data_IF_576946100952
#
_entry.id   IF_576946100952
#
_cell.length_a   1.000
_cell.length_b   1.000
_cell.length_c   1.000
_cell.angle_alpha   90.00
_cell.angle_beta   90.00
_cell.angle_gamma   90.00
#
_symmetry.space_group_name_H-M   'P 1'
#
loop_
_entity.id
_entity.type
_entity.pdbx_description
1 polymer ?
#
# COMPACT_ATOMS: atom_id res chain seq x y z
N UNK A 1 14.89 25.64 67.53
CA UNK A 1 14.28 24.94 66.26
C UNK A 1 12.72 25.10 65.78
N UNK A 2 12.31 25.05 64.74
CA UNK A 2 10.58 25.13 64.88
C UNK A 2 10.50 23.69 64.46
N UNK A 3 9.25 23.53 65.07
CA UNK A 3 9.01 21.98 64.58
C UNK A 3 7.95 22.14 63.37
N UNK A 4 8.48 21.10 62.53
CA UNK A 4 7.56 21.20 60.94
C UNK A 4 6.21 20.98 61.13
N UNK A 5 4.77 21.91 60.09
CA UNK A 5 3.41 21.93 60.52
C UNK A 5 3.09 20.86 60.74
N UNK A 6 3.28 19.80 59.68
CA UNK A 6 2.90 18.67 58.76
C UNK A 6 4.11 17.39 59.47
N UNK A 7 3.89 16.75 60.60
CA UNK A 7 4.48 15.05 60.59
C UNK A 7 5.04 14.31 59.24
N UNK A 8 5.61 13.58 59.34
CA UNK A 8 6.45 12.66 58.31
C UNK A 8 5.03 11.43 57.98
N UNK A 9 4.49 10.94 58.84
CA UNK A 9 3.35 9.94 58.56
C UNK A 9 2.21 10.75 58.44
N UNK A 10 1.61 12.24 58.68
CA UNK A 10 0.95 12.90 58.17
C UNK A 10 0.25 12.98 56.70
N UNK A 11 1.69 13.20 56.11
CA UNK A 11 2.23 13.43 54.52
C UNK A 11 1.88 12.32 54.10
N UNK A 12 2.32 11.06 54.34
CA UNK A 12 2.67 10.01 53.66
C UNK A 12 0.58 8.95 53.99
N UNK A 13 0.23 9.30 55.05
CA UNK A 13 -1.02 9.10 55.58
C UNK A 13 -2.28 9.90 54.66
N UNK A 14 -1.84 11.08 54.27
CA UNK A 14 -2.92 11.68 53.51
C UNK A 14 -2.24 11.59 51.72
N UNK A 15 -1.44 11.50 51.00
CA UNK A 15 -1.47 10.88 50.01
C UNK A 15 -2.10 9.18 50.04
N UNK A 16 -1.87 7.94 50.81
CA UNK A 16 -2.17 6.84 50.93
C UNK A 16 -3.82 6.98 50.52
N UNK A 17 -4.43 8.09 51.87
CA UNK A 17 -6.15 8.07 51.93
C UNK A 17 -6.51 8.85 50.74
N UNK A 18 -5.83 9.57 49.75
CA UNK A 18 -5.98 10.07 48.58
C UNK A 18 -6.00 8.80 47.53
N UNK A 19 -4.94 7.96 47.33
CA UNK A 19 -5.05 7.23 46.64
C UNK A 19 -6.14 5.45 46.51
N UNK A 20 -6.58 5.68 47.89
CA UNK A 20 -7.81 4.91 48.53
C UNK A 20 -8.90 5.50 47.73
N UNK A 21 -8.55 6.73 47.84
CA UNK A 21 -10.41 8.00 47.67
C UNK A 21 -10.68 7.90 45.98
N UNK A 22 -9.41 8.33 45.54
CA UNK A 22 -9.31 8.46 43.68
C UNK A 22 -9.25 7.06 42.87
N UNK A 23 -8.40 6.19 43.62
CA UNK A 23 -8.36 4.73 42.81
C UNK A 23 -7.43 5.15 41.45
N UNK A 24 -6.54 6.09 41.60
CA UNK A 24 -6.08 7.00 41.10
C UNK A 24 -4.27 7.46 41.20
N UNK A 25 -3.14 7.60 40.32
CA UNK A 25 -2.14 7.78 40.97
C UNK A 25 -2.25 9.44 41.41
N UNK A 26 -1.31 9.56 43.07
CA UNK A 26 -1.85 10.42 44.04
C UNK A 26 -0.44 11.53 43.42
N UNK A 27 -0.64 12.75 43.03
CA UNK A 27 0.47 13.56 43.12
C UNK A 27 1.06 14.30 44.34
N UNK A 28 2.45 14.66 44.56
CA UNK A 28 2.54 15.57 45.97
C UNK A 28 1.68 16.99 45.53
N UNK A 29 1.19 17.34 44.77
CA UNK A 29 0.14 18.42 44.17
C UNK A 29 -1.11 18.51 45.10
N UNK A 30 -1.54 17.45 44.75
CA UNK A 30 -3.32 16.52 45.59
C UNK A 30 -2.60 16.81 47.07
N UNK A 31 -1.74 15.97 47.42
CA UNK A 31 -1.42 15.82 48.94
C UNK A 31 -1.27 16.73 49.52
N UNK A 32 -0.40 18.15 48.73
CA UNK A 32 0.32 19.68 49.45
C UNK A 32 -1.31 20.46 49.59
N UNK A 33 -2.33 20.21 48.68
CA UNK A 33 -4.21 20.78 48.21
C UNK A 33 -4.38 20.33 49.81
N UNK A 34 -4.61 18.73 50.34
CA UNK A 34 -5.18 17.91 51.36
C UNK A 34 -4.71 18.58 52.26
N UNK A 35 -3.90 18.57 52.62
CA UNK A 35 -2.87 19.42 53.84
C UNK A 35 -3.07 20.92 54.13
N UNK A 36 -4.01 21.10 53.26
CA UNK A 36 -4.58 22.87 53.18
C UNK A 36 -3.77 23.56 52.59
N UNK A 37 -2.67 23.44 52.16
CA UNK A 37 -1.91 24.38 51.26
C UNK A 37 -0.49 24.99 52.15
N UNK A 38 -0.64 24.14 53.37
CA UNK A 38 0.59 24.70 54.17
C UNK A 38 1.37 23.53 54.34
N UNK A 39 2.94 24.71 55.00
CA UNK A 39 4.29 23.68 54.97
C UNK A 39 4.98 24.19 53.21
N UNK A 40 6.36 22.97 52.68
CA UNK A 40 6.94 23.46 52.05
C UNK A 40 6.78 22.53 50.93
N UNK A 41 6.41 22.38 50.01
CA UNK A 41 5.85 21.42 48.99
C UNK A 41 7.18 20.88 48.13
N UNK A 42 8.29 20.70 48.62
CA UNK A 42 9.79 20.21 48.09
C UNK A 42 9.88 19.19 49.50
N UNK A 43 9.11 19.46 50.18
CA UNK A 43 9.35 18.43 51.68
C UNK A 43 8.32 16.99 51.39
N UNK A 44 6.90 17.49 51.22
CA UNK A 44 5.91 16.70 50.69
C UNK A 44 6.31 15.97 49.24
N UNK A 45 6.68 16.73 48.62
CA UNK A 45 7.25 16.09 47.10
C UNK A 45 8.69 15.11 47.76
N UNK A 46 9.67 15.55 48.22
CA UNK A 46 10.47 14.33 48.67
C UNK A 46 9.91 13.02 49.42
N UNK A 47 9.49 13.57 50.26
CA UNK A 47 8.79 12.06 51.03
C UNK A 47 7.99 11.32 50.56
N UNK A 48 6.82 11.59 49.47
CA UNK A 48 6.23 11.42 48.82
C UNK A 48 6.88 10.69 47.74
N UNK A 49 7.47 10.70 47.15
CA UNK A 49 8.92 10.30 45.76
C UNK A 49 9.28 8.91 46.67
N UNK A 50 10.05 9.35 47.75
CA UNK A 50 10.81 8.04 48.75
C UNK A 50 9.54 6.92 49.29
N UNK A 51 8.38 7.62 49.45
CA UNK A 51 8.07 6.68 49.63
C UNK A 51 7.23 5.75 48.76
N UNK A 52 7.05 6.52 47.49
CA UNK A 52 6.74 5.84 46.18
C UNK A 52 8.12 4.81 46.29
N UNK A 53 8.95 4.97 45.70
CA UNK A 53 9.96 4.21 45.43
C UNK A 53 10.52 2.94 46.73
N UNK A 54 10.47 3.03 47.98
CA UNK A 54 10.24 2.10 48.62
C UNK A 54 9.33 1.06 48.49
N UNK A 55 7.88 1.50 48.03
CA UNK A 55 6.92 0.67 47.54
C UNK A 55 7.36 -0.41 46.44
N UNK A 56 8.19 0.54 45.44
CA UNK A 56 8.19 -0.51 43.82
C UNK A 56 9.02 -0.83 44.38
N UNK A 57 10.13 -0.72 45.46
CA UNK A 57 11.22 -2.28 45.57
C UNK A 57 10.81 -2.85 46.25
N UNK A 58 9.58 -2.93 47.13
CA UNK A 58 8.72 -3.38 48.09
C UNK A 58 7.87 -4.64 47.26
N UNK A 59 7.17 -4.35 45.75
CA UNK A 59 6.37 -4.76 44.90
C UNK A 59 7.09 -5.45 43.90
N UNK A 60 8.33 -5.28 43.72
CA UNK A 60 9.46 -6.00 42.78
C UNK A 60 9.97 -7.05 43.13
N UNK A 61 9.47 -7.67 44.30
CA UNK A 61 9.36 -8.96 44.65
C UNK A 61 8.81 -10.21 43.64
N UNK A 62 9.37 -10.72 42.63
CA UNK A 62 9.69 -11.45 41.61
C UNK A 62 8.74 -12.35 41.57
N UNK A 63 7.06 -12.14 41.77
CA UNK A 63 6.03 -13.76 42.06
C UNK A 63 6.30 -14.25 40.67
N UNK A 64 6.66 -15.13 40.62
CA UNK A 64 6.55 -16.04 39.20
C UNK A 64 5.23 -16.47 39.28
N UNK A 65 4.40 -16.29 37.73
CA UNK A 65 3.56 -16.36 37.71
C UNK A 65 2.97 -17.83 37.66
N UNK A 66 1.50 -17.86 38.23
CA UNK A 66 1.19 -19.38 38.38
C UNK A 66 1.38 -20.28 37.47
N UNK A 67 1.81 -21.59 37.46
CA UNK A 67 2.22 -22.50 36.13
C UNK A 67 1.10 -22.72 35.55
N UNK A 68 -0.50 -22.49 35.69
CA UNK A 68 -1.26 -22.82 35.06
C UNK A 68 -1.75 -21.71 34.00
N UNK A 69 -0.80 -20.26 34.62
CA UNK A 69 -1.51 -18.92 33.68
C UNK A 69 -0.16 -19.12 32.17
N UNK A 70 0.99 -20.30 33.43
CA UNK A 70 1.99 -20.25 31.88
C UNK A 70 1.79 -21.01 30.88
N UNK A 71 1.13 -22.30 31.04
CA UNK A 71 0.53 -22.96 30.30
C UNK A 71 -0.54 -22.64 29.70
N UNK A 72 -1.59 -21.86 29.91
CA UNK A 72 -2.01 -21.34 28.99
C UNK A 72 -2.05 -19.92 27.83
N UNK A 73 -0.60 -19.66 28.14
CA UNK A 73 -0.05 -18.73 27.57
C UNK A 73 0.38 -19.34 26.26
N UNK A 74 1.82 -20.60 26.83
CA UNK A 74 2.09 -21.27 26.10
C UNK A 74 1.51 -21.83 24.87
N UNK A 75 0.09 -22.51 25.09
CA UNK A 75 -1.27 -23.42 24.38
C UNK A 75 -1.59 -22.13 23.42
N UNK A 76 -1.84 -20.69 23.87
CA UNK A 76 -2.62 -19.36 23.42
C UNK A 76 -1.50 -19.32 22.11
N UNK A 77 -0.21 -19.03 22.45
CA UNK A 77 0.86 -18.82 21.69
C UNK A 77 1.26 -19.98 20.80
N UNK A 78 0.98 -21.51 20.91
CA UNK A 78 1.25 -22.37 20.09
C UNK A 78 -0.28 -22.57 18.96
N UNK A 79 -1.72 -22.19 19.39
CA UNK A 79 -2.50 -22.11 18.51
C UNK A 79 -2.52 -20.56 17.77
N UNK A 80 -2.17 -19.66 18.04
CA UNK A 80 -1.57 -18.50 17.00
C UNK A 80 -0.66 -18.52 16.32
N UNK A 81 0.58 -19.51 16.74
CA UNK A 81 1.27 -19.90 15.58
C UNK A 81 0.72 -20.75 14.34
N UNK A 82 0.18 -22.06 14.82
CA UNK A 82 -0.58 -22.72 13.69
C UNK A 82 -1.70 -22.20 13.15
N UNK A 83 -1.98 -20.96 14.01
CA UNK A 83 -2.96 -20.03 12.96
C UNK A 83 -3.02 -19.64 11.61
N UNK A 84 -1.38 -18.71 12.30
CA UNK A 84 -0.26 -18.31 11.07
C UNK A 84 0.33 -19.03 10.03
N UNK A 85 0.46 -19.39 10.50
CA UNK A 85 1.05 -20.76 9.61
C UNK A 85 0.36 -21.47 8.50
N UNK A 86 -0.97 -21.44 8.86
CA UNK A 86 -2.07 -22.21 7.91
C UNK A 86 -2.40 -21.06 7.15
N UNK A 87 -2.37 -20.09 7.80
CA UNK A 87 -3.26 -18.85 6.93
C UNK A 87 -1.96 -18.06 5.68
N UNK A 88 -0.90 -18.62 6.01
CA UNK A 88 0.77 -18.30 5.06
C UNK A 88 0.45 -19.37 3.91
N UNK A 89 0.00 -20.74 4.49
CA UNK A 89 -0.11 -21.68 3.66
C UNK A 89 -1.30 -21.75 2.94
N UNK A 90 -2.00 -21.59 3.09
CA UNK A 90 -3.29 -21.29 2.42
C UNK A 90 -2.99 -19.99 0.94
N UNK A 91 -2.71 -18.75 2.07
CA UNK A 91 -2.29 -17.90 0.90
C UNK A 91 -1.38 -17.97 -0.26
N UNK A 92 -0.38 -19.32 0.17
CA UNK A 92 0.75 -19.22 -0.55
C UNK A 92 0.18 -20.06 -1.80
N UNK A 93 -0.70 -21.54 -1.43
CA UNK A 93 -1.61 -22.30 -2.24
C UNK A 93 -2.44 -21.12 -3.40
N UNK A 94 -3.14 -20.05 -2.62
CA UNK A 94 -4.08 -19.96 -3.43
C UNK A 94 -3.28 -18.75 -4.10
N UNK A 95 -1.58 -17.95 -4.23
CA UNK A 95 -1.37 -17.31 -5.26
C UNK A 95 -0.90 -18.06 -5.90
N UNK A 96 -0.01 -19.25 -5.60
CA UNK A 96 0.80 -20.30 -6.80
C UNK A 96 -0.39 -20.54 -7.72
N UNK A 97 -1.90 -21.00 -7.21
CA UNK A 97 -2.61 -21.80 -8.23
C UNK A 97 -2.64 -20.19 -9.31
N UNK A 98 -3.19 -19.16 -8.52
CA UNK A 98 -4.08 -18.23 -9.34
C UNK A 98 -2.60 -17.95 -10.53
N UNK A 99 -1.17 -18.06 -10.04
CA UNK A 99 0.15 -17.62 -10.92
C UNK A 99 0.11 -18.49 -12.00
N UNK A 100 0.06 -20.40 -11.64
CA UNK A 100 -0.26 -20.85 -12.93
C UNK A 100 -1.34 -20.39 -13.91
N UNK A 101 -2.69 -20.31 -13.15
CA UNK A 101 -3.67 -20.35 -14.28
C UNK A 101 -3.32 -18.89 -15.19
N UNK A 102 -2.82 -17.81 -14.24
CA UNK A 102 -2.43 -17.04 -15.58
C UNK A 102 -0.92 -16.92 -16.92
N UNK A 103 -0.42 -17.69 -15.84
CA UNK A 103 0.70 -18.33 -16.94
C UNK A 103 0.42 -18.98 -17.85
N UNK A 104 -0.62 -20.18 -17.48
CA UNK A 104 -1.62 -20.97 -18.72
C UNK A 104 -2.38 -20.03 -20.32
N UNK A 105 -3.00 -18.83 -18.79
CA UNK A 105 -3.82 -18.03 -20.59
C UNK A 105 -2.70 -17.42 -21.04
N UNK A 106 -1.66 -16.55 -20.60
CA UNK A 106 -0.63 -15.91 -21.43
C UNK A 106 0.27 -16.81 -22.42
N UNK A 107 0.50 -18.30 -22.19
CA UNK A 107 0.77 -19.26 -23.38
C UNK A 107 -0.08 -19.20 -24.23
N UNK A 108 -1.48 -19.55 -24.25
CA UNK A 108 -2.46 -19.83 -24.93
C UNK A 108 -2.38 -18.35 -25.94
N UNK A 109 -2.18 -17.19 -25.17
CA UNK A 109 -2.65 -16.08 -25.69
C UNK A 109 -1.42 -15.79 -26.82
N UNK A 110 -0.36 -16.22 -26.09
CA UNK A 110 1.23 -16.45 -27.17
C UNK A 110 0.76 -16.85 -28.35
N UNK A 111 0.38 -18.36 -27.85
CA UNK A 111 -0.01 -19.34 -29.35
C UNK A 111 -0.30 -18.51 -30.24
N UNK A 112 -1.54 -18.08 -30.00
CA UNK A 112 -2.45 -17.69 -30.95
C UNK A 112 -2.21 -16.56 -31.49
N UNK A 113 -1.28 -15.78 -30.96
CA UNK A 113 -0.54 -14.36 -31.44
C UNK A 113 0.32 -15.31 -32.44
N UNK A 114 1.44 -16.17 -32.10
CA UNK A 114 2.42 -17.12 -33.22
C UNK A 114 1.77 -17.59 -34.43
N UNK A 115 0.59 -17.89 -33.88
CA UNK A 115 0.23 -18.47 -35.11
C UNK A 115 -0.90 -17.30 -36.20
N UNK A 116 -1.13 -16.30 -35.57
CA UNK A 116 -1.48 -15.02 -36.54
C UNK A 116 -0.56 -14.60 -36.87
N UNK A 117 0.56 -14.69 -36.73
CA UNK A 117 1.91 -13.90 -37.48
C UNK A 117 2.27 -14.79 -38.29
N UNK A 118 2.36 -16.02 -37.89
CA UNK A 118 2.55 -16.97 -38.75
C UNK A 118 2.35 -17.08 -40.11
N UNK A 119 1.04 -17.02 -39.94
CA UNK A 119 -0.25 -16.94 -41.41
C UNK A 119 0.03 -15.48 -41.82
N UNK A 120 0.20 -14.27 -41.55
CA UNK A 120 0.51 -12.56 -41.81
C UNK A 120 1.78 -13.11 -42.63
N UNK A 121 3.12 -13.71 -42.24
CA UNK A 121 4.78 -13.80 -42.63
C UNK A 121 4.42 -14.99 -43.81
N UNK A 122 3.42 -16.16 -44.23
CA UNK A 122 2.87 -16.98 -45.12
C UNK A 122 2.30 -15.97 -46.48
N UNK A 123 1.17 -14.89 -46.08
CA UNK A 123 0.66 -14.34 -46.82
C UNK A 123 1.57 -13.44 -47.46
N UNK A 124 2.47 -12.85 -46.82
CA UNK A 124 3.48 -11.65 -46.96
C UNK A 124 4.49 -12.24 -48.09
N UNK A 125 5.27 -13.80 -47.55
CA UNK A 125 5.50 -14.48 -48.98
C UNK A 125 5.36 -14.65 -50.23
N UNK A 126 4.14 -15.44 -49.89
CA UNK A 126 3.54 -15.81 -50.96
C UNK A 126 3.02 -14.67 -51.97
N UNK A 127 2.87 -12.97 -51.49
CA UNK A 127 2.81 -11.71 -52.36
C UNK A 127 4.44 -11.03 -52.33
N UNK A 128 5.05 -11.61 -52.00
CA UNK A 128 6.56 -11.75 -52.72
C UNK A 128 6.81 -12.39 -53.25
N UNK A 129 6.43 -14.13 -53.82
CA UNK A 129 6.67 -14.62 -54.97
C UNK A 129 5.94 -14.39 -56.23
N UNK A 130 4.54 -14.20 -55.71
CA UNK A 130 3.79 -13.45 -56.94
C UNK A 130 4.17 -12.45 -57.65
N UNK A 131 4.52 -11.20 -56.81
CA UNK A 131 5.08 -10.13 -57.45
C UNK A 131 6.86 -10.36 -58.22
N UNK A 132 7.71 -11.01 -58.00
CA UNK A 132 8.36 -11.72 -58.27
C UNK A 132 8.58 -12.60 -59.70
N UNK A 133 7.40 -13.43 -59.80
CA UNK A 133 7.02 -14.26 -60.87
C UNK A 133 6.54 -12.93 -61.53
N UNK A 134 5.74 -12.25 -61.63
CA UNK A 134 5.19 -11.17 -62.20
C UNK A 134 6.25 -10.33 -63.18
N UNK A 135 7.22 -9.94 -62.82
CA UNK A 135 8.74 -9.61 -62.81
C UNK A 135 9.50 -9.86 -63.98
N UNK A 136 9.81 -11.47 -63.39
CA UNK A 136 10.12 -12.41 -64.14
C UNK A 136 9.49 -12.25 -65.03
N UNK A 137 8.20 -12.28 -65.74
CA UNK A 137 7.33 -12.35 -66.59
C UNK A 137 7.55 -10.82 -67.43
N UNK A 138 7.78 -10.12 -67.09
CA UNK A 138 7.79 -8.61 -67.58
C UNK A 138 9.19 -8.70 -68.32
N UNK A 139 10.32 -9.00 -67.52
CA UNK A 139 12.24 -9.18 -67.96
C UNK A 139 11.60 -9.82 -69.08
N UNK A 140 11.47 -11.02 -69.62
CA UNK A 140 11.02 -12.03 -70.12
C UNK A 140 10.56 -11.23 -71.52
N UNK A 141 9.15 -10.60 -71.26
CA UNK A 141 8.68 -10.05 -72.58
C UNK A 141 9.31 -8.71 -73.27
N UNK A 142 10.18 -8.50 -72.09
CA UNK A 142 11.12 -7.13 -72.63
C UNK A 142 12.24 -7.69 -73.62
N UNK A 143 12.67 -8.61 -73.17
CA UNK A 143 13.76 -8.91 -73.87
C UNK A 143 13.42 -9.86 -75.15
N UNK A 144 11.94 -10.04 -75.49
CA UNK A 144 11.67 -11.05 -76.88
C UNK A 144 11.24 -9.58 -77.94
N UNK A 145 10.83 -8.29 -77.70
CA UNK A 145 10.79 -6.86 -78.23
C UNK A 145 12.25 -6.09 -79.05
N UNK A 146 13.45 -7.06 -78.48
CA UNK A 146 14.60 -5.91 -79.64
C UNK A 146 15.13 -6.61 -80.26
N UNK A 147 14.52 -6.50 -81.87
CA UNK A 147 15.83 -6.39 -83.68
C UNK A 147 16.80 -5.27 -82.96
N UNK A 148 18.00 -5.10 -82.42
CA UNK A 148 18.59 -4.03 -82.70
C UNK A 148 18.26 -3.28 -83.66
N UNK A 149 18.16 -1.95 -83.32
CA UNK A 149 18.34 -0.86 -84.53
C UNK A 149 19.67 0.04 -83.74
N UNK A 150 20.70 -0.63 -84.39
CA UNK A 150 22.03 0.28 -84.07
C UNK A 150 22.03 1.58 -84.43
N UNK A 151 21.94 2.71 -83.86
CA UNK A 151 22.50 4.11 -84.40
C UNK A 151 23.06 4.54 -83.48
N UNK A 152 23.85 5.09 -83.81
CA UNK A 152 25.26 5.60 -83.02
C UNK A 152 24.73 7.19 -82.41
N UNK A 153 25.18 6.99 -80.75
CA UNK A 153 25.73 8.37 -80.43
C UNK A 153 25.68 9.67 -81.59
N UNK A 154 25.26 10.85 -79.67
CA UNK A 154 26.11 11.42 -78.92
C UNK A 154 25.25 11.63 -77.92
N UNK A 155 26.35 11.12 -76.63
CA UNK A 155 26.14 12.03 -75.25
C UNK A 155 25.14 13.06 -74.94
N UNK A 156 25.46 13.67 -73.56
CA UNK A 156 24.67 13.95 -73.14
C UNK A 156 24.32 15.54 -72.30
N UNK A 157 22.75 15.81 -72.77
CA UNK A 157 22.42 17.67 -72.44
C UNK A 157 22.17 17.21 -71.19
N UNK A 158 22.63 17.49 -69.67
CA UNK A 158 21.46 17.03 -68.48
C UNK A 158 20.28 17.93 -68.30
N UNK A 159 19.44 17.51 -68.46
CA UNK A 159 18.23 18.42 -67.79
C UNK A 159 18.38 18.48 -66.42
N UNK A 160 18.78 19.85 -65.74
CA UNK A 160 19.18 20.28 -64.61
C UNK A 160 17.67 19.76 -63.24
N UNK A 161 17.77 18.56 -62.92
CA UNK A 161 16.76 18.53 -61.35
C UNK A 161 16.51 19.64 -60.76
N UNK A 162 15.43 20.26 -60.64
CA UNK A 162 14.60 20.95 -59.68
C UNK A 162 15.21 19.85 -58.55
N UNK A 163 15.55 20.37 -57.26
CA UNK A 163 16.02 19.62 -56.31
C UNK A 163 14.33 19.59 -55.28
N UNK A 164 14.53 18.46 -54.67
CA UNK A 164 13.97 17.87 -54.08
C UNK A 164 13.25 18.33 -52.92
N UNK A 165 12.61 19.18 -52.70
CA UNK A 165 11.95 19.81 -51.76
C UNK A 165 12.03 18.70 -50.63
N UNK A 166 12.48 19.62 -49.59
CA UNK A 166 12.85 19.20 -48.30
C UNK A 166 11.71 18.32 -47.77
N UNK A 167 11.49 16.93 -47.51
CA UNK A 167 10.83 16.11 -46.69
C UNK A 167 10.52 17.34 -45.53
N UNK A 168 9.44 17.44 -45.79
CA UNK A 168 8.43 17.86 -43.96
C UNK A 168 8.79 16.93 -43.27
N UNK A 169 9.70 16.95 -42.39
CA UNK A 169 9.68 16.14 -41.63
C UNK A 169 8.44 15.38 -40.44
N UNK A 170 7.59 15.24 -40.81
CA UNK A 170 6.47 15.04 -39.66
C UNK A 170 6.61 14.76 -38.77
N UNK A 171 7.02 15.56 -37.72
CA UNK A 171 7.53 15.41 -36.65
C UNK A 171 6.40 14.00 -35.99
N UNK A 172 7.48 12.97 -35.84
CA UNK A 172 6.91 10.93 -35.44
C UNK A 172 5.88 11.64 -33.86
N UNK A 173 5.16 11.82 -34.07
CA UNK A 173 4.50 11.44 -32.59
C UNK A 173 5.02 10.59 -32.03
N UNK A 174 5.31 11.34 -30.45
CA UNK A 174 5.82 9.80 -29.73
C UNK A 174 4.67 8.78 -29.50
N UNK A 175 5.37 7.67 -30.21
CA UNK A 175 4.52 6.05 -29.73
C UNK A 175 4.88 5.91 -28.52
N UNK A 176 3.77 5.65 -27.77
CA UNK A 176 3.07 5.20 -26.08
C UNK A 176 4.21 4.28 -26.88
N UNK A 177 5.16 3.75 -25.95
CA UNK A 177 5.65 2.64 -25.68
C UNK A 177 4.90 1.61 -25.21
N UNK A 178 5.06 0.34 -25.68
CA UNK A 178 4.01 -0.64 -25.31
C UNK A 178 4.70 -1.22 -23.59
N UNK A 179 5.46 -1.21 -23.19
CA UNK A 179 6.10 -1.33 -21.80
C UNK A 179 6.13 0.25 -20.80
N UNK A 180 5.39 1.44 -20.59
CA UNK A 180 5.01 1.93 -19.90
C UNK A 180 4.03 1.74 -18.88
N UNK A 181 4.50 1.66 -17.45
CA UNK A 181 3.85 1.09 -16.49
C UNK A 181 2.51 2.32 -16.18
N UNK A 182 1.27 1.40 -16.39
CA UNK A 182 0.33 2.46 -16.27
C UNK A 182 0.03 2.70 -15.15
N UNK A 183 0.33 4.04 -14.98
CA UNK A 183 0.19 4.79 -13.88
C UNK A 183 -1.11 4.58 -13.18
N UNK A 184 -0.99 3.94 -12.05
CA UNK A 184 -1.95 3.59 -10.88
C UNK A 184 -3.04 4.53 -10.73
N UNK A 185 -4.00 5.44 -12.04
CA UNK A 185 -4.98 6.05 -11.21
C UNK A 185 -5.77 5.59 -10.31
N UNK A 186 -5.30 6.22 -9.17
CA UNK A 186 -5.92 5.91 -7.12
C UNK A 186 -7.56 6.05 -7.88
N UNK A 187 -8.61 4.91 -7.61
CA UNK A 187 -9.67 5.49 -7.50
C UNK A 187 -10.38 6.38 -6.64
N UNK A 188 -11.17 7.37 -6.61
CA UNK A 188 -11.56 8.81 -6.27
C UNK A 188 -12.13 8.20 -4.86
N UNK A 189 -11.79 8.91 -4.01
CA UNK A 189 -11.87 8.40 -2.60
C UNK A 189 -14.01 8.32 -2.58
N UNK A 190 -14.24 7.45 -2.33
CA UNK A 190 -15.90 7.21 -2.05
C UNK A 190 -16.55 8.52 -0.83
N UNK A 191 -16.91 9.64 -1.62
CA UNK A 191 -17.81 10.25 -0.95
C UNK A 191 -18.65 9.88 0.43
N UNK A 192 -18.03 9.11 1.56
CA UNK A 192 -18.38 9.17 2.58
C UNK A 192 -20.10 9.61 2.95
N UNK A 193 -21.58 8.73 2.20
CA UNK A 193 -22.56 10.29 3.06
C UNK A 193 -22.36 9.71 4.73
N UNK A 194 -22.10 10.80 5.06
CA UNK A 194 -22.50 11.31 6.80
C UNK A 194 -24.14 10.75 6.92
N UNK A 195 -24.27 9.39 7.35
CA UNK A 195 -25.20 9.38 8.01
C UNK A 195 -25.64 10.20 9.19
N UNK A 196 -26.15 11.18 9.40
CA UNK A 196 -26.64 11.98 10.35
C UNK A 196 -27.20 11.54 11.47
N UNK A 197 -26.60 11.70 12.48
CA UNK A 197 -27.48 10.99 14.06
C UNK A 197 -28.62 11.78 14.16
N UNK A 198 -29.68 10.25 14.20
CA UNK A 198 -31.10 10.94 14.08
C UNK A 198 -31.46 11.62 15.34
N UNK A 199 -32.54 12.60 15.16
CA UNK A 199 -32.67 13.09 16.63
C UNK A 199 -32.90 11.99 17.51
N UNK A 200 -33.55 12.58 18.56
CA UNK A 200 -34.15 11.78 19.32
C UNK A 200 -35.40 12.30 19.44
N UNK A 201 -36.43 11.35 19.35
CA UNK A 201 -38.12 11.24 19.12
C UNK A 201 -38.50 11.81 20.75
N UNK A 202 -39.12 12.62 20.70
CA UNK A 202 -39.48 13.50 22.40
C UNK A 202 -40.14 11.85 22.70
N UNK A 203 -40.36 11.46 23.67
CA UNK A 203 -41.27 10.95 24.40
C UNK A 203 -42.70 11.39 24.78
N UNK A 204 -43.62 10.34 24.40
CA UNK A 204 -44.86 10.92 24.60
C UNK A 204 -45.55 11.15 25.97
N UNK A 205 -46.07 12.12 26.45
CA UNK A 205 -46.29 12.51 27.76
C UNK A 205 -46.52 11.65 28.97
N UNK A 206 -46.29 11.83 29.78
CA UNK A 206 -47.14 11.50 31.27
C UNK A 206 -47.84 12.37 32.01
N UNK A 207 -49.02 12.05 32.71
CA UNK A 207 -50.27 13.37 32.79
C UNK A 207 -49.68 13.66 34.40
N UNK A 208 -50.21 15.09 34.49
CA UNK A 208 -50.06 15.74 35.70
C UNK A 208 -51.32 14.96 36.26
N UNK A 209 -50.60 14.62 37.78
CA UNK A 209 -51.70 14.00 38.76
C UNK A 209 -51.64 15.02 39.82
N UNK A 210 -52.80 15.63 40.08
CA UNK A 210 -52.91 16.46 41.66
C UNK A 210 -52.96 15.75 42.33
N UNK A 211 -52.53 15.42 43.78
CA UNK A 211 -53.17 15.71 45.30
C UNK A 211 -52.25 16.49 45.80
#
# INVERSE_FOLDING_TARGET
MRKPIHTDQEIIQAGESLMSKFDREVSATDIHKALGGKGKYSRIRALWDAHKESREEEQEADIPLPEECQDRIAEAASSLQASMESLVRSLIVRMTEQNVRQSALRERDFALLEAEHAKHVQILEEEITYLTDCLDEIEAQSDDETPINETADPEPSAPSLPAPASAAVAQAAPRKSPNRPVKKTRPAARKAVRSSPAKPKKSPGQAQTPS
#
